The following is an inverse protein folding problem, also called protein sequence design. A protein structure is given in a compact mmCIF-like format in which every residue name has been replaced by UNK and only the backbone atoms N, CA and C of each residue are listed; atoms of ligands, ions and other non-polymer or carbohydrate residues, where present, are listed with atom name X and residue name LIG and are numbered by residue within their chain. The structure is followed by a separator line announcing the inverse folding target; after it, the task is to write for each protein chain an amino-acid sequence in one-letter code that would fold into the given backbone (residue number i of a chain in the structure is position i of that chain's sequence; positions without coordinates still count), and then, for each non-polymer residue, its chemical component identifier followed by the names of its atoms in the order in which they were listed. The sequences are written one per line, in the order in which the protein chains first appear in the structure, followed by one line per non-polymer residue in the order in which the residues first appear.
data_IF_715755820763
#
_entry.id   IF_715755820763
#
_cell.length_a   1.000
_cell.length_b   1.000
_cell.length_c   1.000
_cell.angle_alpha   90.00
_cell.angle_beta   90.00
_cell.angle_gamma   90.00
#
_symmetry.space_group_name_H-M   'P 1'
#
loop_
_entity.id
_entity.type
_entity.pdbx_description
1 polymer ?
#
# COMPACT_ATOMS: atom_id res chain seq x y z
N UNK A 1 29.59 -0.15 -7.24
CA UNK A 1 28.17 0.94 -6.61
C UNK A 1 27.30 0.03 -6.82
N UNK A 2 26.21 -0.30 -5.54
CA UNK A 2 25.52 -1.18 -5.46
C UNK A 2 23.96 -0.42 -5.71
N UNK A 3 23.73 -0.83 -7.20
CA UNK A 3 22.06 -0.34 -7.41
C UNK A 3 21.13 -1.99 -7.15
N UNK A 4 20.70 -1.86 -6.16
CA UNK A 4 19.33 -2.69 -6.00
C UNK A 4 19.18 -3.35 -6.81
N UNK A 5 18.93 -4.48 -7.53
CA UNK A 5 17.73 -5.12 -8.56
C UNK A 5 16.18 -5.29 -7.79
N UNK A 6 15.74 -3.77 -7.93
CA UNK A 6 14.34 -3.89 -8.01
C UNK A 6 13.79 -4.50 -8.85
N UNK A 7 13.12 -5.20 -8.06
CA UNK A 7 12.18 -6.39 -8.49
C UNK A 7 11.15 -5.87 -9.34
N UNK A 8 11.20 -5.54 -10.36
CA UNK A 8 10.15 -4.81 -11.43
C UNK A 8 8.28 -5.06 -11.35
N UNK A 9 8.46 -6.53 -11.17
CA UNK A 9 6.93 -7.29 -10.88
C UNK A 9 6.57 -7.00 -9.28
N UNK A 10 7.60 -6.36 -8.29
CA UNK A 10 6.62 -5.61 -7.43
C UNK A 10 6.57 -4.15 -7.67
N UNK A 11 6.32 -3.51 -8.69
CA UNK A 11 6.26 -2.07 -8.19
C UNK A 11 5.01 -2.00 -8.93
N UNK A 12 4.22 -1.83 -7.90
CA UNK A 12 2.50 -1.25 -8.13
C UNK A 12 1.70 -0.07 -7.95
N UNK A 13 0.48 0.18 -8.44
CA UNK A 13 -0.05 1.37 -8.18
C UNK A 13 -0.54 1.36 -6.85
N UNK A 14 -0.61 2.31 -6.02
CA UNK A 14 -1.19 2.87 -4.78
C UNK A 14 -2.57 3.06 -5.43
N UNK A 15 -3.39 2.25 -4.29
CA UNK A 15 -5.00 2.46 -4.69
C UNK A 15 -5.80 3.85 -3.78
N UNK A 16 -5.23 4.45 -3.48
CA UNK A 16 -5.45 5.75 -2.73
C UNK A 16 -4.72 7.17 -3.30
N UNK A 17 -3.66 6.85 -4.00
CA UNK A 17 -2.99 8.07 -4.66
C UNK A 17 -2.73 7.71 -6.11
N UNK A 18 -1.59 8.56 -7.01
CA UNK A 18 -1.00 8.33 -7.97
C UNK A 18 0.28 8.21 -8.22
N UNK A 19 0.89 7.68 -6.60
CA UNK A 19 2.32 6.94 -6.68
C UNK A 19 1.97 5.98 -6.97
N UNK A 20 3.32 5.14 -7.27
CA UNK A 20 4.10 4.04 -7.46
C UNK A 20 4.54 3.28 -6.55
N UNK A 21 4.72 2.18 -5.90
CA UNK A 21 5.76 1.90 -4.91
C UNK A 21 6.34 0.45 -5.31
N UNK A 22 7.33 -0.12 -4.41
CA UNK A 22 7.66 -1.29 -4.63
C UNK A 22 6.79 -2.17 -3.64
N UNK A 23 6.49 -3.26 -3.59
CA UNK A 23 6.06 -4.00 -2.89
C UNK A 23 6.87 -5.26 -2.66
N UNK A 24 6.96 -4.12 -1.17
CA UNK A 24 8.29 -5.47 -0.13
C UNK A 24 8.16 -6.32 0.85
N UNK A 25 6.38 -6.42 1.28
CA UNK A 25 5.24 -7.75 1.16
C UNK A 25 5.98 -8.81 1.04
N UNK A 26 6.21 -9.63 2.24
CA UNK A 26 6.48 -10.95 2.15
C UNK A 26 5.33 -11.78 1.06
N UNK A 27 4.03 -11.64 0.78
CA UNK A 27 3.55 -11.96 0.02
C UNK A 27 3.00 -11.26 -1.37
N UNK A 28 3.46 -10.17 -1.48
CA UNK A 28 3.20 -9.13 -2.51
C UNK A 28 1.95 -8.33 -2.56
N UNK A 29 1.43 -8.12 -1.54
CA UNK A 29 0.03 -8.24 -1.10
C UNK A 29 -0.23 -6.90 -0.85
N UNK A 30 0.35 -5.85 -0.76
CA UNK A 30 0.42 -4.61 -0.07
C UNK A 30 -0.17 -3.27 -1.60
N UNK A 31 -1.30 -3.07 -0.84
CA UNK A 31 -2.13 -1.87 -1.62
C UNK A 31 -1.53 -0.55 -1.24
N UNK A 32 -0.66 0.02 -1.01
CA UNK A 32 -0.46 1.05 -0.35
C UNK A 32 0.43 1.73 -0.31
N UNK A 33 1.06 2.99 -0.61
CA UNK A 33 2.26 3.49 -1.19
C UNK A 33 3.48 3.61 0.41
N UNK A 34 2.58 4.17 1.38
CA UNK A 34 3.02 4.52 2.81
C UNK A 34 2.03 3.82 3.69
N UNK A 35 2.21 3.03 4.74
CA UNK A 35 1.60 2.90 5.81
C UNK A 35 1.32 3.87 7.09
N UNK A 36 1.78 4.84 6.82
CA UNK A 36 1.50 6.46 7.66
C UNK A 36 0.30 7.05 6.68
N UNK A 37 0.56 7.23 5.81
CA UNK A 37 -0.03 8.15 4.66
C UNK A 37 -1.89 7.18 4.13
N UNK A 38 -1.10 6.40 3.12
CA UNK A 38 -2.37 6.00 2.38
C UNK A 38 -2.73 4.30 3.24
N UNK A 39 -1.91 4.00 3.77
CA UNK A 39 -2.00 3.09 4.96
C UNK A 39 -2.83 3.22 5.76
N UNK A 40 -2.97 4.50 6.95
CA UNK A 40 -3.69 4.65 7.64
C UNK A 40 -5.27 5.26 7.16
N UNK A 41 -5.00 5.92 6.02
CA UNK A 41 -6.58 6.35 5.33
C UNK A 41 -7.16 5.18 5.10
N UNK A 42 -7.03 3.86 5.02
CA UNK A 42 -7.34 2.70 4.42
C UNK A 42 -7.80 1.98 5.33
N UNK A 43 -7.21 2.30 6.16
CA UNK A 43 -7.41 1.20 7.86
C UNK A 43 -8.52 2.01 8.45
N UNK A 44 -8.75 3.34 8.30
CA UNK A 44 -9.89 4.78 8.93
C UNK A 44 -10.80 4.24 8.34
N UNK A 45 -11.05 4.15 7.27
CA UNK A 45 -12.08 4.31 5.96
C UNK A 45 -12.41 2.60 6.59
N UNK A 46 -11.88 1.86 6.18
CA UNK A 46 -12.61 0.46 7.07
C UNK A 46 -13.54 -0.06 8.29
N UNK A 47 -12.87 0.87 9.01
CA UNK A 47 -13.25 0.87 10.67
C UNK A 47 -14.38 1.68 10.18
N UNK A 48 -14.65 3.07 10.08
CA UNK A 48 -15.54 3.90 9.74
C UNK A 48 -17.24 2.97 8.77
N UNK A 49 -16.57 2.14 7.97
CA UNK A 49 -17.46 1.33 7.37
C UNK A 49 -17.82 0.40 8.50
N UNK A 50 -17.27 -0.37 9.10
CA UNK A 50 -17.73 -1.26 9.86
C UNK A 50 -18.51 -0.97 10.78
N UNK A 51 -18.02 0.07 11.47
CA UNK A 51 -18.84 1.30 12.53
C UNK A 51 -20.33 1.76 12.38
N UNK A 52 -20.71 1.87 10.78
CA UNK A 52 -21.72 1.98 10.38
C UNK A 52 -22.66 1.20 9.83
N UNK A 53 -22.03 -0.45 10.09
CA UNK A 53 -22.84 -1.72 9.80
C UNK A 53 -23.23 -2.30 11.46
N UNK A 54 -22.85 -1.55 11.99
CA UNK A 54 -22.99 -1.64 13.43
C UNK A 54 -24.56 -0.98 13.96
#
# INVERSE_FOLDING_TARGET
MLFTTADRDRVRKCDRCVLLFQDTSKKGTRRWCSMQLCGNRLKVAAYAARKRRQ
#
